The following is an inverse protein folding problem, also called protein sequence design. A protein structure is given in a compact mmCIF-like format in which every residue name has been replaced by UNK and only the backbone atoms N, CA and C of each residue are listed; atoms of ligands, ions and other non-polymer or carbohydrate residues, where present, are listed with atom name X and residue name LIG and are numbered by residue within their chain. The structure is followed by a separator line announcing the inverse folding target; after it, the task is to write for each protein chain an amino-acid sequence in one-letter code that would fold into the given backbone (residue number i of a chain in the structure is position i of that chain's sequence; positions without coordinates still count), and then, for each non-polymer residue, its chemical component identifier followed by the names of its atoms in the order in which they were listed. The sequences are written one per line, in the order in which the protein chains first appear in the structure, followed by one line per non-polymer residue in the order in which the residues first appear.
data_IF_607655353070
#
_entry.id   IF_607655353070
#
_cell.length_a   1.000
_cell.length_b   1.000
_cell.length_c   1.000
_cell.angle_alpha   90.00
_cell.angle_beta   90.00
_cell.angle_gamma   90.00
#
_symmetry.space_group_name_H-M   'P 1'
#
loop_
_entity.id
_entity.type
_entity.pdbx_description
1 polymer ?
#
# COMPACT_ATOMS: atom_id res chain seq x y z
N UNK A 1 21.42 29.25 -3.67
CA UNK A 1 22.21 28.18 -2.54
C UNK A 1 22.83 27.49 -3.34
N UNK A 2 24.20 27.25 -3.18
CA UNK A 2 24.99 26.21 -4.04
C UNK A 2 24.39 24.36 -3.52
N UNK A 3 23.73 23.74 -4.36
CA UNK A 3 24.14 22.35 -3.83
C UNK A 3 25.09 21.58 -3.04
N UNK A 4 25.30 20.77 -2.40
CA UNK A 4 26.61 20.19 -1.59
C UNK A 4 27.19 19.95 -2.57
N UNK A 5 28.39 20.18 -2.90
CA UNK A 5 28.94 19.68 -4.09
C UNK A 5 30.70 19.42 -3.16
N UNK A 6 31.69 18.59 -4.09
CA UNK A 6 32.56 18.76 -3.34
C UNK A 6 33.81 20.06 -3.58
N UNK A 7 35.01 19.95 -2.91
CA UNK A 7 35.87 20.90 -3.34
C UNK A 7 36.56 21.03 -4.64
N UNK A 8 37.13 22.22 -5.47
CA UNK A 8 38.04 21.53 -6.42
C UNK A 8 39.01 20.70 -6.33
N UNK A 9 39.18 19.91 -6.98
CA UNK A 9 39.87 19.03 -7.19
C UNK A 9 39.34 17.32 -6.12
N UNK A 10 38.61 17.26 -5.86
CA UNK A 10 38.01 16.10 -4.92
C UNK A 10 36.64 15.51 -5.76
N UNK A 11 36.55 14.68 -5.84
CA UNK A 11 35.47 13.42 -6.24
C UNK A 11 34.44 12.80 -5.25
N UNK A 12 33.21 13.10 -5.22
CA UNK A 12 32.58 12.21 -4.39
C UNK A 12 32.54 10.70 -4.26
N UNK A 13 32.87 9.79 -3.49
CA UNK A 13 32.33 8.72 -3.08
C UNK A 13 31.05 8.21 -1.96
N UNK A 14 30.14 7.73 -2.80
CA UNK A 14 28.73 7.44 -2.10
C UNK A 14 29.08 6.33 -1.49
N UNK A 15 28.71 6.24 -0.33
CA UNK A 15 28.69 5.49 1.17
C UNK A 15 27.11 5.52 1.53
N UNK A 16 26.43 4.66 1.95
CA UNK A 16 25.03 4.03 2.44
C UNK A 16 24.25 4.53 1.31
N UNK A 17 23.16 5.42 1.74
CA UNK A 17 21.98 5.65 0.27
C UNK A 17 22.65 7.00 0.07
N UNK A 18 22.71 8.17 0.89
CA UNK A 18 22.66 9.29 0.80
C UNK A 18 24.39 10.06 1.04
N UNK A 19 24.65 9.72 1.68
CA UNK A 19 25.86 9.92 1.98
C UNK A 19 27.45 10.18 1.20
N UNK A 20 27.43 11.40 0.94
CA UNK A 20 28.92 11.64 0.21
C UNK A 20 29.89 11.73 0.71
N UNK A 21 31.48 11.07 0.49
CA UNK A 21 32.63 11.15 1.03
C UNK A 21 33.55 11.90 -0.29
N UNK A 22 33.99 13.12 -0.03
CA UNK A 22 35.11 13.71 -1.08
C UNK A 22 36.51 13.00 -0.53
N UNK A 23 37.13 12.88 -1.81
CA UNK A 23 38.32 12.22 -1.76
C UNK A 23 39.15 12.97 -2.78
N UNK A 24 40.09 13.25 -2.85
CA UNK A 24 41.57 13.47 -3.64
C UNK A 24 42.78 12.63 -3.49
N UNK A 25 42.76 12.54 -4.83
CA UNK A 25 44.72 11.77 -4.89
C UNK A 25 45.69 13.13 -5.03
N UNK A 26 45.24 14.22 -5.92
CA UNK A 26 46.15 15.00 -5.73
C UNK A 26 46.37 16.32 -4.84
N UNK A 27 47.51 15.94 -4.48
CA UNK A 27 48.18 16.44 -2.89
C UNK A 27 48.77 17.74 -3.61
N UNK A 28 48.88 17.98 -4.52
CA UNK A 28 48.99 19.57 -4.97
C UNK A 28 47.58 20.81 -4.92
N UNK A 29 47.04 20.34 -5.78
CA UNK A 29 46.20 21.01 -5.75
C UNK A 29 44.57 20.84 -4.92
N UNK A 30 45.00 19.68 -3.71
CA UNK A 30 43.67 19.11 -3.17
C UNK A 30 44.42 19.60 -1.78
N UNK A 31 45.50 19.85 -1.13
CA UNK A 31 46.16 19.92 0.33
C UNK A 31 45.51 20.91 1.07
N UNK A 32 45.01 22.62 0.12
CA UNK A 32 44.68 23.57 1.11
C UNK A 32 43.17 23.48 1.53
N UNK A 33 42.64 22.46 0.23
CA UNK A 33 41.07 21.95 1.23
C UNK A 33 41.30 20.61 1.99
N UNK A 34 42.18 19.97 1.88
CA UNK A 34 42.64 18.70 3.06
C UNK A 34 41.96 18.73 4.78
N UNK A 35 41.66 18.37 5.35
CA UNK A 35 41.53 18.04 6.77
C UNK A 35 42.28 16.63 7.34
N UNK A 36 43.08 16.48 8.69
CA UNK A 36 43.22 15.59 8.76
C UNK A 36 42.23 14.51 9.32
N UNK A 37 42.02 13.37 8.79
CA UNK A 37 40.83 12.08 9.11
C UNK A 37 41.22 11.32 10.72
N UNK A 38 39.98 11.19 11.29
CA UNK A 38 40.26 9.94 12.17
C UNK A 38 39.80 8.74 12.44
N UNK A 39 39.04 8.28 11.01
CA UNK A 39 38.30 7.60 11.08
C UNK A 39 36.48 7.74 11.23
N UNK A 40 36.14 6.41 10.89
CA UNK A 40 34.70 5.87 11.35
C UNK A 40 34.57 5.40 12.29
N UNK A 41 33.39 5.50 12.90
CA UNK A 41 32.71 5.07 13.69
C UNK A 41 31.36 4.53 14.01
N UNK A 42 30.18 3.38 14.34
CA UNK A 42 28.98 3.32 14.39
C UNK A 42 28.41 3.00 15.70
N UNK A 43 27.14 2.81 15.74
CA UNK A 43 26.54 2.02 16.89
C UNK A 43 26.80 -0.10 16.86
N UNK A 44 27.39 -0.33 15.71
CA UNK A 44 28.24 -1.57 15.74
C UNK A 44 29.17 -1.90 15.15
N UNK A 45 30.25 -0.78 14.85
CA UNK A 45 31.64 -0.69 14.30
C UNK A 45 32.25 0.39 15.27
N UNK A 46 33.54 -0.45 15.98
CA UNK A 46 34.17 0.54 16.71
C UNK A 46 35.27 1.27 15.68
N UNK A 47 36.26 2.20 16.04
CA UNK A 47 36.90 3.18 15.56
C UNK A 47 39.01 2.72 15.09
N UNK A 48 39.32 1.69 14.64
CA UNK A 48 40.68 1.27 14.59
C UNK A 48 41.61 1.97 14.68
N UNK A 49 41.41 3.33 14.54
CA UNK A 49 42.63 4.78 15.15
C UNK A 49 42.54 4.86 16.41
N UNK A 50 41.36 4.86 17.32
CA UNK A 50 41.41 5.22 18.17
C UNK A 50 41.96 4.36 19.64
N UNK A 51 42.99 2.74 18.88
CA UNK A 51 43.33 2.08 19.61
C UNK A 51 42.43 0.79 20.25
N UNK A 52 43.40 -0.13 20.96
CA UNK A 52 42.31 -0.86 21.22
C UNK A 52 41.60 -0.73 22.50
N UNK A 53 40.43 -1.41 22.81
CA UNK A 53 40.16 -1.13 23.83
C UNK A 53 40.35 -1.41 25.26
N UNK A 54 41.78 -2.46 25.38
CA UNK A 54 41.92 -2.73 26.53
C UNK A 54 43.31 -1.48 26.94
N UNK A 55 43.08 -0.86 27.77
CA UNK A 55 43.80 0.20 28.85
C UNK A 55 44.02 1.43 28.53
N UNK A 56 42.80 1.77 27.85
CA UNK A 56 42.60 3.55 28.14
C UNK A 56 41.16 4.20 28.78
N UNK A 57 40.95 2.94 29.36
CA UNK A 57 39.89 4.36 30.58
C UNK A 57 39.58 3.47 31.59
N UNK A 58 40.29 4.26 33.07
CA UNK A 58 40.12 4.30 34.41
C UNK A 58 38.67 4.49 34.76
N UNK A 59 37.95 3.37 35.33
CA UNK A 59 36.50 3.65 36.04
C UNK A 59 35.62 3.24 35.03
N UNK A 60 34.18 3.24 36.08
CA UNK A 60 32.83 2.54 35.86
C UNK A 60 32.00 2.67 34.43
N UNK A 61 32.76 3.95 33.50
CA UNK A 61 32.27 4.09 32.26
C UNK A 61 32.47 2.46 31.61
N UNK A 62 33.38 2.32 31.40
CA UNK A 62 33.91 1.19 30.79
C UNK A 62 33.03 0.20 30.34
N UNK A 63 32.38 -0.90 31.50
CA UNK A 63 32.01 -1.25 32.18
C UNK A 63 30.24 -1.46 31.47
N UNK A 64 30.03 -0.19 31.85
CA UNK A 64 28.54 0.03 31.16
C UNK A 64 28.19 0.72 29.84
N UNK A 65 29.13 1.34 29.20
CA UNK A 65 29.39 1.76 27.93
C UNK A 65 29.33 0.08 26.59
N UNK A 66 29.92 -0.38 27.23
CA UNK A 66 30.88 -1.17 26.34
C UNK A 66 31.25 -2.91 26.58
N UNK A 67 30.30 -3.60 27.75
CA UNK A 67 30.13 -4.55 27.92
C UNK A 67 29.13 -5.74 26.81
N UNK A 68 28.81 -4.64 26.06
CA UNK A 68 27.81 -5.89 24.91
C UNK A 68 28.70 -5.13 23.54
N UNK A 69 29.12 -3.85 23.10
CA UNK A 69 29.88 -3.28 22.24
C UNK A 69 30.50 -4.88 21.30
N UNK A 70 29.92 -5.49 20.17
CA UNK A 70 30.84 -6.91 19.33
C UNK A 70 31.80 -6.12 18.95
N UNK A 71 32.51 -5.40 19.22
CA UNK A 71 34.00 -4.46 18.42
C UNK A 71 34.81 -4.51 19.50
N UNK A 72 36.38 -5.09 19.15
CA UNK A 72 37.87 -5.08 19.73
C UNK A 72 38.16 -3.53 19.56
N UNK A 73 37.60 -2.58 18.71
CA UNK A 73 37.91 -1.51 19.00
C UNK A 73 36.79 -0.14 19.44
N UNK A 74 37.36 0.70 20.32
CA UNK A 74 36.39 1.74 20.48
C UNK A 74 35.82 2.67 19.93
N UNK A 75 34.42 2.86 20.52
CA UNK A 75 33.74 3.80 19.39
C UNK A 75 33.66 5.28 19.92
N UNK A 76 34.89 5.53 19.77
CA UNK A 76 35.68 6.93 19.59
C UNK A 76 36.45 7.48 19.31
N UNK A 77 36.85 8.64 18.72
CA UNK A 77 37.73 9.83 18.18
C UNK A 77 38.99 9.40 18.65
N UNK A 78 40.07 9.19 17.93
CA UNK A 78 41.16 9.30 19.04
C UNK A 78 41.87 10.35 19.25
N UNK A 79 42.52 10.65 20.52
CA UNK A 79 43.46 11.37 20.97
C UNK A 79 43.52 12.68 20.05
N UNK A 80 43.18 13.99 20.29
CA UNK A 80 43.65 15.13 19.35
C UNK A 80 42.25 15.45 18.17
N UNK A 81 40.70 14.35 17.75
CA UNK A 81 40.37 14.55 17.50
C UNK A 81 38.94 14.59 17.76
N UNK A 82 37.90 15.31 16.81
CA UNK A 82 36.58 15.55 17.44
C UNK A 82 35.82 14.55 16.79
N UNK A 83 34.50 14.46 17.26
CA UNK A 83 33.48 13.72 16.74
C UNK A 83 32.52 14.65 16.18
N UNK A 84 31.93 14.14 14.95
CA UNK A 84 30.98 14.83 13.87
C UNK A 84 29.65 13.51 13.31
N UNK A 85 28.82 13.93 13.25
CA UNK A 85 27.70 13.13 13.02
C UNK A 85 27.74 12.98 10.95
N UNK A 86 27.89 11.90 10.64
CA UNK A 86 27.75 11.91 8.90
C UNK A 86 26.52 11.30 9.17
N UNK A 87 25.83 10.71 9.06
CA UNK A 87 24.18 9.60 8.87
C UNK A 87 23.96 8.86 9.77
N UNK A 88 22.63 8.43 9.84
CA UNK A 88 22.04 7.66 10.57
C UNK A 88 20.92 7.03 9.56
N UNK A 89 21.24 5.56 9.58
CA UNK A 89 20.88 4.47 9.09
C UNK A 89 19.83 3.61 9.87
N UNK A 90 18.69 3.81 9.75
CA UNK A 90 17.70 2.99 10.68
C UNK A 90 17.82 3.28 12.37
N UNK A 91 17.63 4.29 12.98
CA UNK A 91 18.63 4.35 14.42
C UNK A 91 19.99 4.32 14.30
N UNK A 92 20.66 3.39 13.76
CA UNK A 92 21.94 3.42 13.73
C UNK A 92 22.58 4.93 13.60
N UNK A 93 23.70 5.58 13.91
CA UNK A 93 24.05 6.82 13.54
C UNK A 93 25.64 6.12 13.62
N UNK A 94 26.14 7.09 12.20
CA UNK A 94 27.30 6.76 12.05
C UNK A 94 28.32 7.93 12.42
N UNK A 95 29.31 8.50 12.78
CA UNK A 95 30.11 9.42 13.01
C UNK A 95 31.60 9.20 12.51
N UNK A 96 32.05 10.10 12.34
CA UNK A 96 33.35 10.52 11.86
C UNK A 96 34.47 11.37 12.50
N UNK A 97 35.59 11.46 12.60
CA UNK A 97 37.08 11.92 13.07
C UNK A 97 37.42 13.01 12.69
N UNK A 98 37.54 14.29 13.18
CA UNK A 98 38.26 14.88 12.32
C UNK A 98 39.13 15.53 13.19
N UNK A 99 40.58 16.33 13.13
CA UNK A 99 41.35 17.22 13.76
C UNK A 99 40.71 17.75 14.76
N UNK A 100 40.43 17.98 15.92
CA UNK A 100 40.15 19.27 16.75
C UNK A 100 40.73 20.83 16.37
N UNK A 101 39.40 21.81 16.29
CA UNK A 101 39.70 22.97 15.64
C UNK A 101 39.54 22.86 14.00
N UNK A 102 39.75 21.32 13.28
CA UNK A 102 39.04 21.57 11.04
C UNK A 102 38.01 21.97 10.99
N UNK A 103 36.94 21.88 11.93
CA UNK A 103 35.79 22.61 11.29
C UNK A 103 35.34 23.72 12.29
N UNK A 104 35.81 24.28 13.31
CA UNK A 104 35.97 25.62 13.54
C UNK A 104 35.37 26.88 12.73
N UNK A 105 34.79 26.97 11.97
CA UNK A 105 34.45 28.31 11.97
C UNK A 105 32.76 28.38 11.49
N UNK A 106 31.80 27.25 11.68
CA UNK A 106 30.16 27.12 11.26
C UNK A 106 29.51 27.09 12.65
N UNK A 107 28.28 28.40 12.81
CA UNK A 107 27.39 28.58 13.19
C UNK A 107 26.86 26.50 13.78
N UNK A 108 26.06 27.19 15.67
CA UNK A 108 25.79 25.45 16.02
C UNK A 108 24.87 24.78 14.89
N UNK A 109 24.63 23.65 14.47
CA UNK A 109 24.06 22.89 13.47
C UNK A 109 22.89 23.02 14.22
N UNK A 110 22.03 22.96 13.22
CA UNK A 110 20.03 23.46 13.75
C UNK A 110 19.88 22.20 14.48
N UNK A 111 19.15 22.02 15.44
CA UNK A 111 18.40 21.36 16.00
C UNK A 111 17.71 20.46 15.22
N UNK A 112 17.60 19.10 14.70
CA UNK A 112 16.79 17.80 13.85
C UNK A 112 15.69 17.61 15.08
N UNK A 113 15.08 17.61 14.99
CA UNK A 113 13.80 17.00 15.75
C UNK A 113 13.20 15.66 14.81
N UNK A 114 12.65 15.00 15.86
CA UNK A 114 11.78 13.48 15.44
C UNK A 114 10.80 13.51 14.48
N UNK A 115 10.61 12.88 13.36
CA UNK A 115 11.59 11.59 13.33
C UNK A 115 12.33 11.16 12.66
N UNK A 116 13.68 10.58 13.05
CA UNK A 116 14.90 10.84 12.25
C UNK A 116 14.96 9.43 11.72
N UNK A 117 13.67 8.61 11.40
CA UNK A 117 13.46 7.38 10.47
C UNK A 117 12.66 8.30 9.02
N UNK A 118 12.96 7.58 7.93
CA UNK A 118 12.40 7.42 7.06
C UNK A 118 10.80 6.41 7.04
N UNK A 119 10.04 7.17 6.84
CA UNK A 119 8.59 6.34 6.46
C UNK A 119 9.32 4.99 6.11
N UNK A 120 8.69 3.81 6.05
CA UNK A 120 8.81 2.62 5.23
C UNK A 120 7.61 2.83 4.11
N UNK A 121 8.73 2.24 2.95
CA UNK A 121 7.33 1.91 1.33
C UNK A 121 5.94 1.61 1.91
N UNK A 122 5.18 1.77 1.29
CA UNK A 122 3.56 1.43 1.66
C UNK A 122 3.45 0.69 1.31
N UNK A 123 4.27 -0.50 0.82
CA UNK A 123 3.78 -1.78 0.25
C UNK A 123 3.98 -2.80 1.61
N UNK A 124 3.25 -2.37 2.22
CA UNK A 124 3.08 -3.33 3.58
C UNK A 124 1.62 -3.81 3.86
N UNK A 125 1.60 -5.42 3.39
CA UNK A 125 -0.10 -6.05 2.86
C UNK A 125 -0.31 -5.85 4.57
N UNK A 126 -1.45 -4.86 4.26
CA UNK A 126 -2.05 -4.66 5.75
C UNK A 126 -2.83 -6.04 6.17
N UNK A 127 -2.25 -6.58 7.23
CA UNK A 127 -3.12 -7.78 7.80
C UNK A 127 -4.32 -7.23 8.31
N UNK A 128 -5.42 -7.71 7.91
CA UNK A 128 -6.18 -6.95 9.18
C UNK A 128 -6.46 -8.03 10.19
N UNK A 129 -6.34 -7.17 11.51
CA UNK A 129 -6.02 -8.01 12.68
C UNK A 129 -7.67 -8.01 13.26
N UNK A 130 -7.86 -9.05 12.95
CA UNK A 130 -9.58 -9.12 13.22
C UNK A 130 -9.37 -9.38 15.39
N UNK A 131 -8.14 -10.49 15.81
CA UNK A 131 -8.18 -10.92 16.92
C UNK A 131 -6.99 -10.39 17.84
N UNK A 132 -7.15 -9.38 19.00
CA UNK A 132 -5.83 -9.36 19.80
C UNK A 132 -6.15 -9.91 21.31
N UNK A 133 -5.67 -11.42 21.67
CA UNK A 133 -5.45 -11.54 22.90
C UNK A 133 -4.71 -11.13 23.33
N UNK A 134 -5.26 -10.70 24.43
CA UNK A 134 -4.34 -10.24 26.05
C UNK A 134 -3.74 -11.31 27.12
N UNK A 135 -4.99 -11.98 27.20
CA UNK A 135 -4.64 -13.31 28.50
C UNK A 135 -5.65 -14.47 27.73
N UNK A 136 -5.50 -15.53 28.49
CA UNK A 136 -6.20 -16.96 28.27
C UNK A 136 -8.01 -17.06 28.00
N UNK A 137 -8.32 -15.59 28.70
CA UNK A 137 -9.89 -15.46 28.61
C UNK A 137 -10.27 -13.68 28.13
N UNK A 138 -9.60 -13.43 27.60
CA UNK A 138 -9.59 -11.99 27.17
C UNK A 138 -9.46 -11.97 25.90
N UNK A 139 -9.97 -11.18 25.09
CA UNK A 139 -9.47 -10.74 23.56
C UNK A 139 -10.12 -9.34 23.73
N UNK A 140 -9.74 -8.43 22.15
CA UNK A 140 -10.80 -7.75 21.98
C UNK A 140 -11.26 -7.96 20.44
N UNK A 141 -11.77 -7.87 19.99
CA UNK A 141 -12.53 -8.76 18.69
C UNK A 141 -12.93 -7.14 18.04
N UNK A 142 -12.75 -7.64 16.38
CA UNK A 142 -12.62 -6.09 15.75
C UNK A 142 -13.68 -7.10 14.51
N UNK A 143 -15.29 -6.39 14.38
CA UNK A 143 -15.75 -7.08 13.41
C UNK A 143 -15.57 -6.41 11.68
N UNK A 144 -15.58 -7.60 11.16
CA UNK A 144 -15.22 -6.41 9.30
C UNK A 144 -16.50 -5.67 9.16
N UNK A 145 -15.96 -4.35 8.76
CA UNK A 145 -16.74 -3.08 8.68
C UNK A 145 -17.52 -2.16 9.54
N UNK A 146 -16.92 -2.89 10.99
CA UNK A 146 -16.91 -2.18 12.49
C UNK A 146 -16.13 -1.54 12.66
N UNK A 147 -15.57 -0.23 12.71
CA UNK A 147 -14.58 0.85 13.35
C UNK A 147 -14.14 0.65 15.05
N UNK A 148 -15.30 -0.06 15.55
CA UNK A 148 -14.97 -0.31 17.20
C UNK A 148 -14.32 -1.82 17.49
N UNK A 149 -13.46 -1.64 18.63
CA UNK A 149 -13.22 -2.72 19.26
C UNK A 149 -14.39 -3.31 20.33
N UNK A 150 -14.41 -5.02 20.52
CA UNK A 150 -15.24 -4.79 21.58
C UNK A 150 -14.50 -5.51 22.49
N UNK A 151 -14.69 -6.13 23.65
CA UNK A 151 -14.04 -7.14 24.32
C UNK A 151 -14.90 -8.82 24.34
N UNK A 152 -13.93 -9.98 24.49
CA UNK A 152 -14.92 -10.78 24.23
C UNK A 152 -13.88 -11.84 24.99
N UNK A 153 -14.95 -12.63 25.70
CA UNK A 153 -14.43 -13.38 26.49
C UNK A 153 -14.16 -14.82 25.83
N UNK A 154 -12.73 -15.15 25.77
CA UNK A 154 -11.94 -16.49 24.71
C UNK A 154 -12.26 -18.04 25.70
N UNK A 155 -12.53 -18.15 26.78
CA UNK A 155 -12.93 -19.43 26.97
C UNK A 155 -14.77 -19.48 27.21
N UNK A 156 -15.37 -18.47 26.15
CA UNK A 156 -16.57 -18.81 25.76
C UNK A 156 -16.73 -19.29 24.34
N UNK A 157 -16.79 -20.31 24.34
CA UNK A 157 -16.44 -21.06 22.96
C UNK A 157 -17.46 -20.84 22.03
N UNK A 158 -19.14 -20.24 22.58
CA UNK A 158 -19.94 -19.98 22.17
C UNK A 158 -20.14 -18.47 21.50
N UNK A 159 -19.64 -17.72 22.38
CA UNK A 159 -19.57 -16.26 21.92
C UNK A 159 -18.27 -16.18 20.90
N UNK A 160 -17.10 -16.95 20.98
CA UNK A 160 -16.66 -16.99 19.68
C UNK A 160 -16.90 -17.06 18.11
N UNK A 161 -17.56 -18.80 18.60
CA UNK A 161 -18.32 -19.11 17.28
C UNK A 161 -19.23 -18.03 16.27
N UNK A 162 -19.93 -17.06 17.31
CA UNK A 162 -20.97 -16.12 16.85
C UNK A 162 -20.46 -14.93 16.19
N UNK A 163 -18.84 -14.86 16.65
CA UNK A 163 -18.84 -13.83 16.38
C UNK A 163 -17.40 -14.00 15.04
N UNK A 164 -17.08 -15.21 14.71
CA UNK A 164 -16.65 -15.36 13.43
C UNK A 164 -17.58 -16.09 12.49
N UNK A 165 -19.16 -16.37 13.18
CA UNK A 165 -19.90 -16.59 11.94
C UNK A 165 -20.80 -15.17 11.60
N UNK A 166 -21.14 -13.91 12.12
CA UNK A 166 -21.26 -12.76 12.26
C UNK A 166 -20.24 -12.28 10.98
N UNK A 167 -18.42 -12.55 11.54
CA UNK A 167 -17.72 -12.18 10.10
C UNK A 167 -18.13 -12.57 8.63
N UNK A 168 -18.23 -13.97 8.79
CA UNK A 168 -18.26 -14.90 7.21
C UNK A 168 -20.02 -14.31 6.78
N UNK A 169 -21.00 -13.69 7.50
CA UNK A 169 -22.22 -13.32 6.95
C UNK A 169 -22.53 -12.46 6.25
N UNK A 170 -21.45 -11.44 6.37
CA UNK A 170 -21.61 -10.02 5.93
C UNK A 170 -21.42 -10.01 4.34
N UNK A 171 -20.81 -11.48 3.89
CA UNK A 171 -20.78 -11.52 2.41
C UNK A 171 -21.80 -12.97 2.62
N UNK A 172 -22.81 -12.62 1.72
CA UNK A 172 -23.50 -13.08 1.37
C UNK A 172 -23.52 -14.66 0.64
N UNK A 173 -23.67 -15.77 1.14
CA UNK A 173 -23.05 -16.69 0.30
C UNK A 173 -23.49 -16.57 -1.08
N UNK A 174 -22.38 -17.59 -1.80
CA UNK A 174 -22.33 -17.95 -3.22
C UNK A 174 -24.05 -18.63 -3.55
N UNK A 175 -24.47 -19.10 -3.15
CA UNK A 175 -25.86 -19.97 -2.84
C UNK A 175 -27.18 -18.61 -2.93
N UNK A 176 -26.87 -18.19 -1.61
CA UNK A 176 -27.77 -16.58 -1.48
C UNK A 176 -27.74 -15.60 -2.62
N UNK A 177 -26.82 -15.69 -3.12
CA UNK A 177 -26.58 -14.75 -4.69
C UNK A 177 -27.47 -15.48 -5.51
N UNK A 178 -26.97 -16.67 -5.96
CA UNK A 178 -27.48 -17.47 -6.87
C UNK A 178 -29.03 -17.67 -7.32
N UNK A 179 -29.72 -17.98 -5.76
CA UNK A 179 -30.91 -17.90 -5.85
C UNK A 179 -31.88 -16.77 -6.08
N UNK A 180 -31.20 -15.35 -5.48
CA UNK A 180 -31.91 -14.50 -5.50
C UNK A 180 -31.97 -13.95 -7.18
N UNK A 181 -30.92 -14.33 -8.22
CA UNK A 181 -31.23 -14.23 -9.34
C UNK A 181 -32.02 -15.02 -10.07
N UNK A 182 -31.54 -16.27 -9.74
CA UNK A 182 -32.85 -17.15 -10.42
C UNK A 182 -34.51 -16.50 -10.10
N UNK A 183 -34.84 -16.04 -8.84
CA UNK A 183 -36.21 -15.61 -8.44
C UNK A 183 -36.06 -14.73 -9.34
N UNK A 184 -35.46 -14.12 -9.48
CA UNK A 184 -35.84 -12.06 -10.24
C UNK A 184 -35.83 -12.44 -11.82
N UNK A 185 -35.27 -13.55 -12.29
CA UNK A 185 -35.34 -14.16 -13.44
C UNK A 185 -36.78 -14.55 -14.09
N UNK A 186 -37.06 -15.14 -13.34
CA UNK A 186 -38.35 -15.93 -13.37
C UNK A 186 -39.82 -15.07 -13.14
N UNK A 187 -39.48 -13.52 -12.34
CA UNK A 187 -40.40 -12.97 -12.06
C UNK A 187 -40.33 -12.23 -13.21
N UNK A 188 -39.60 -11.78 -13.64
CA UNK A 188 -39.10 -10.95 -15.14
C UNK A 188 -39.44 -11.99 -16.30
N UNK A 189 -39.56 -13.07 -16.46
CA UNK A 189 -40.22 -13.83 -17.35
C UNK A 189 -41.86 -14.36 -17.56
N UNK A 190 -42.34 -13.88 -16.63
CA UNK A 190 -43.47 -14.07 -16.00
C UNK A 190 -44.32 -12.74 -16.31
N UNK A 191 -43.95 -11.62 -15.81
CA UNK A 191 -44.07 -10.16 -16.15
C UNK A 191 -44.45 -10.13 -17.78
N UNK A 192 -43.51 -10.69 -18.38
CA UNK A 192 -42.84 -10.27 -19.97
C UNK A 192 -44.13 -11.35 -20.85
N UNK A 193 -44.23 -12.36 -20.20
CA UNK A 193 -45.24 -13.30 -20.20
C UNK A 193 -46.54 -12.66 -20.74
N UNK A 194 -47.07 -12.49 -19.51
CA UNK A 194 -48.28 -11.36 -19.46
C UNK A 194 -48.33 -10.72 -20.12
N UNK A 195 -47.38 -9.34 -20.32
CA UNK A 195 -47.52 -8.45 -20.94
C UNK A 195 -47.93 -8.85 -22.23
N UNK A 196 -47.30 -10.19 -22.86
CA UNK A 196 -47.46 -10.30 -24.38
C UNK A 196 -48.47 -10.94 -24.62
N UNK A 197 -49.20 -11.95 -23.90
CA UNK A 197 -50.07 -12.58 -23.63
C UNK A 197 -51.52 -11.68 -23.90
N UNK A 198 -51.55 -10.44 -22.68
CA UNK A 198 -52.98 -9.23 -22.65
C UNK A 198 -52.44 -8.36 -23.99
N UNK A 199 -51.51 -8.36 -24.76
CA UNK A 199 -50.97 -7.77 -26.18
C UNK A 199 -51.68 -8.21 -27.18
N UNK A 200 -51.66 -10.22 -27.31
CA UNK A 200 -52.14 -10.99 -27.80
C UNK A 200 -53.18 -11.30 -27.90
N UNK A 201 -53.99 -11.13 -26.76
CA UNK A 201 -55.42 -11.35 -26.80
C UNK A 201 -56.08 -9.68 -27.23
N UNK A 202 -55.40 -8.78 -26.76
CA UNK A 202 -56.47 -7.76 -27.56
C UNK A 202 -56.34 -7.66 -29.21
N UNK A 203 -54.96 -7.95 -29.72
CA UNK A 203 -54.73 -7.53 -31.12
C UNK A 203 -56.05 -8.67 -31.78
N UNK A 204 -56.05 -10.07 -31.22
CA UNK A 204 -57.47 -11.20 -31.62
C UNK A 204 -58.36 -10.62 -31.18
N UNK A 205 -58.94 -9.85 -30.28
CA UNK A 205 -60.23 -9.20 -30.48
C UNK A 205 -60.72 -7.83 -31.00
N UNK A 206 -59.34 -7.82 -31.81
CA UNK A 206 -59.49 -6.64 -33.21
C UNK A 206 -60.13 -7.57 -34.50
N UNK A 207 -59.52 -8.60 -34.58
CA UNK A 207 -60.20 -9.47 -35.76
C UNK A 207 -61.38 -9.33 -35.92
N UNK A 208 -62.20 -9.62 -35.14
CA UNK A 208 -63.28 -9.62 -35.25
C UNK A 208 -64.32 -8.84 -35.43
N UNK A 209 -63.48 -7.73 -35.08
CA UNK A 209 -64.93 -6.60 -35.69
C UNK A 209 -64.61 -5.67 -36.55
N UNK A 210 -63.51 -6.25 -37.57
CA UNK A 210 -63.15 -5.78 -38.79
C UNK A 210 -64.39 -6.84 -40.30
N UNK A 211 -64.52 -8.07 -39.92
CA UNK A 211 -65.69 -8.73 -40.48
C UNK A 211 -67.14 -7.95 -40.59
N UNK A 212 -67.43 -7.33 -39.78
CA UNK A 212 -68.35 -6.79 -39.72
C UNK A 212 -68.68 -5.48 -40.58
N UNK A 213 -68.04 -4.72 -40.96
CA UNK A 213 -67.77 -3.26 -41.95
C UNK A 213 -67.33 -3.14 -43.39
N UNK A 214 -66.90 -4.37 -43.98
CA UNK A 214 -66.58 -5.18 -45.23
C UNK A 214 -67.31 -5.47 -46.23
N UNK A 215 -68.68 -6.08 -45.63
CA UNK A 215 -69.31 -6.55 -46.59
C UNK A 215 -70.79 -5.64 -46.85
N UNK A 216 -70.92 -4.46 -46.89
CA UNK A 216 -71.65 -3.94 -47.49
C UNK A 216 -70.87 -2.95 -48.46
N UNK A 217 -70.19 -3.67 -49.82
CA UNK A 217 -70.09 -2.78 -51.25
C UNK A 217 -69.50 -3.72 -51.95
N UNK A 218 -70.70 -4.56 -52.59
CA UNK A 218 -70.65 -5.31 -54.21
C UNK A 218 -72.13 -6.33 -53.59
N UNK A 219 -72.85 -6.52 -55.01
CA UNK A 219 -72.73 -5.55 -55.89
C UNK A 219 -73.88 -6.78 -56.64
N UNK A 220 -75.29 -6.94 -56.82
CA UNK A 220 -76.17 -7.38 -57.28
C UNK A 220 -76.37 -6.91 -59.05
N UNK A 221 -75.93 -8.27 -59.65
CA UNK A 221 -76.95 -8.07 -61.34
C UNK A 221 -76.47 -9.77 -61.82
N UNK A 222 -77.06 -10.12 -61.89
CA UNK A 222 -77.25 -11.37 -62.84
C UNK A 222 -76.86 -11.36 -64.36
N UNK A 223 -76.62 -13.23 -64.31
CA UNK A 223 -76.84 -13.33 -66.22
C UNK A 223 -75.92 -13.93 -67.11
N UNK A 224 -75.67 -14.87 -67.46
CA UNK A 224 -75.67 -15.42 -68.84
C UNK A 224 -74.40 -14.82 -70.09
N UNK A 225 -73.48 -16.03 -70.13
CA UNK A 225 -72.68 -17.07 -70.71
C UNK A 225 -72.00 -16.39 -72.19
N UNK A 226 -71.18 -17.33 -72.29
CA UNK A 226 -70.53 -18.05 -73.67
C UNK A 226 -68.85 -17.21 -74.06
N UNK A 227 -68.29 -18.36 -74.35
CA UNK A 227 -67.48 -18.49 -75.23
C UNK A 227 -66.42 -17.70 -75.58
N UNK A 228 -64.85 -19.00 -75.09
CA UNK A 228 -63.56 -18.61 -75.82
C UNK A 228 -63.14 -18.32 -77.66
N UNK A 229 -62.11 -17.67 -78.04
CA UNK A 229 -61.04 -18.24 -77.50
C UNK A 229 -59.62 -17.30 -78.49
N UNK A 230 -58.63 -17.54 -77.30
CA UNK A 230 -57.31 -17.12 -78.07
C UNK A 230 -57.06 -15.91 -78.75
N UNK A 231 -55.86 -15.58 -78.45
CA UNK A 231 -54.26 -15.14 -79.04
C UNK A 231 -54.04 -13.26 -80.14
N UNK A 232 -52.62 -13.42 -79.63
CA UNK A 232 -52.19 -12.06 -80.37
C UNK A 232 -52.14 -10.72 -80.57
N UNK A 233 -51.45 -9.90 -79.58
CA UNK A 233 -50.02 -9.10 -80.37
C UNK A 233 -50.04 -8.01 -80.70
N UNK A 234 -48.74 -7.12 -80.32
CA UNK A 234 -48.07 -6.04 -81.14
C UNK A 234 -47.85 -5.34 -80.04
#
# INVERSE_FOLDING_TARGET
MGAPACPANFYPLQLFEDLKVCVSNDYEMATPFAVPFGGFFSCQAGNPLAGLRQGQSPGLLQDFFYQEAPTNYPMKCPKGYSQHKAYLSDGCQVMYCLQAGALFAKQLAPIKLPPFLRPPPPNISLVETILVQLNSSQAWVKLQGSRHWRPANTTDEQEMIRLFEAQSSSRLSGGAVAGIVVAAIMVLAAVIGVIYGTRRYKSRGYQELRSSCSAQESGRYESTAVAAPQISSA
#
